data_IF_147649172045
#
_entry.id   IF_147649172045
#
_cell.length_a   1.000
_cell.length_b   1.000
_cell.length_c   1.000
_cell.angle_alpha   90.00
_cell.angle_beta   90.00
_cell.angle_gamma   90.00
#
_symmetry.space_group_name_H-M   'P 1'
#
loop_
_entity.id
_entity.type
_entity.pdbx_description
1 polymer ?
#
# COMPACT_ATOMS: atom_id res chain seq x y z
N UNK A 1 -0.11 10.54 26.67
CA UNK A 1 1.27 9.53 26.83
C UNK A 1 1.83 9.84 25.76
N UNK A 2 3.51 10.80 25.90
CA UNK A 2 4.61 11.41 25.68
C UNK A 2 5.52 10.26 25.40
N UNK A 3 5.69 9.63 23.50
CA UNK A 3 7.06 8.95 23.66
C UNK A 3 8.38 9.63 23.68
N UNK A 4 9.15 9.62 24.74
CA UNK A 4 10.45 10.02 24.80
C UNK A 4 11.50 9.05 24.21
N UNK A 5 11.67 9.52 22.74
CA UNK A 5 12.83 8.77 22.61
C UNK A 5 13.42 9.57 21.25
N UNK A 6 14.68 10.02 22.47
CA UNK A 6 15.58 10.96 21.76
C UNK A 6 15.49 12.04 20.41
N UNK A 7 14.22 12.16 20.08
CA UNK A 7 14.01 13.27 18.95
C UNK A 7 12.57 14.30 19.21
N UNK A 8 12.66 14.66 20.59
CA UNK A 8 12.02 16.03 20.74
C UNK A 8 10.37 15.62 20.75
N UNK A 9 9.86 16.15 21.21
CA UNK A 9 8.09 16.11 21.87
C UNK A 9 7.20 15.69 20.54
N UNK A 10 7.01 14.50 19.83
CA UNK A 10 6.30 14.50 18.57
C UNK A 10 5.15 14.20 19.36
N UNK A 11 3.79 14.99 18.61
CA UNK A 11 2.51 15.15 18.69
C UNK A 11 1.47 14.03 18.02
N UNK A 12 2.29 12.70 18.49
CA UNK A 12 1.50 11.36 17.62
C UNK A 12 0.43 11.66 17.43
N UNK A 13 -0.61 12.20 18.02
CA UNK A 13 -1.60 12.18 18.31
C UNK A 13 -2.12 12.85 17.45
N UNK A 14 -1.73 14.17 17.32
CA UNK A 14 -1.86 15.22 16.08
C UNK A 14 -1.49 14.92 14.61
N UNK A 15 -0.28 13.76 14.44
CA UNK A 15 0.16 13.30 12.77
C UNK A 15 -1.13 12.25 13.01
N UNK A 16 -1.43 11.31 13.54
CA UNK A 16 -2.74 10.64 13.78
C UNK A 16 -3.82 10.69 13.02
N UNK A 17 -4.51 12.00 13.89
CA UNK A 17 -5.44 12.92 12.79
C UNK A 17 -5.40 13.32 11.71
N UNK A 18 -4.13 13.86 11.20
CA UNK A 18 -4.00 14.16 9.97
C UNK A 18 -4.29 13.04 8.75
N UNK A 19 -3.30 12.13 9.42
CA UNK A 19 -3.14 10.48 8.32
C UNK A 19 -4.91 9.77 8.41
N UNK A 20 -6.05 10.38 9.43
CA UNK A 20 -7.11 10.03 9.51
C UNK A 20 -7.82 10.29 8.41
N UNK A 21 -7.61 12.10 8.45
CA UNK A 21 -8.14 13.19 7.66
C UNK A 21 -7.63 12.83 5.80
N UNK A 22 -6.77 11.88 5.92
CA UNK A 22 -6.53 12.28 4.11
C UNK A 22 -6.98 11.16 3.77
N UNK A 23 -6.97 10.21 4.61
CA UNK A 23 -7.59 8.58 3.93
C UNK A 23 -7.95 8.64 2.43
N UNK A 24 -8.81 9.81 1.95
CA UNK A 24 -9.75 9.78 0.85
C UNK A 24 -8.29 9.66 -0.44
N UNK A 25 -7.02 10.75 -0.25
CA UNK A 25 -6.52 11.04 -0.93
C UNK A 25 -4.99 10.20 -0.95
N UNK A 26 -4.31 8.97 -1.83
CA UNK A 26 -3.58 8.28 -1.31
C UNK A 26 -2.51 9.05 -0.99
N UNK A 27 -1.94 10.61 -2.06
CA UNK A 27 -0.64 10.92 -1.87
C UNK A 27 -0.50 11.73 -0.42
N UNK A 28 -1.68 12.41 -0.17
CA UNK A 28 -1.54 13.13 1.15
C UNK A 28 -2.08 11.90 2.75
N UNK A 29 -2.41 11.31 2.05
CA UNK A 29 -2.43 9.62 3.35
C UNK A 29 -0.97 9.52 3.57
N UNK A 30 -0.36 9.32 2.29
CA UNK A 30 0.84 8.45 2.65
C UNK A 30 2.05 9.42 3.13
N UNK A 31 2.15 10.72 2.68
CA UNK A 31 2.41 11.81 3.19
C UNK A 31 2.15 12.51 4.57
N UNK A 32 1.20 12.22 4.85
CA UNK A 32 1.56 11.65 6.81
C UNK A 32 1.60 11.10 7.44
N UNK A 33 1.94 9.95 7.15
CA UNK A 33 2.23 8.70 7.48
C UNK A 33 3.33 8.86 7.75
N UNK A 34 4.12 9.08 6.53
CA UNK A 34 5.27 9.33 6.55
C UNK A 34 6.43 9.97 7.56
N UNK A 35 5.33 10.92 8.47
CA UNK A 35 5.89 11.98 9.78
C UNK A 35 5.57 11.10 10.89
N UNK A 36 4.95 10.00 10.74
CA UNK A 36 5.23 9.43 12.26
C UNK A 36 6.61 9.08 12.28
N UNK A 37 7.61 8.79 13.32
CA UNK A 37 8.95 8.41 13.53
C UNK A 37 8.76 7.03 13.36
N UNK A 38 9.98 6.57 12.98
CA UNK A 38 10.80 5.50 12.24
C UNK A 38 9.64 4.94 11.27
N UNK A 39 8.83 5.47 10.27
CA UNK A 39 7.90 4.77 9.43
C UNK A 39 8.49 5.19 8.15
N UNK A 40 8.78 4.04 7.86
CA UNK A 40 9.19 3.82 6.06
C UNK A 40 8.34 3.74 5.12
N UNK A 41 8.33 3.67 3.61
CA UNK A 41 7.27 3.51 2.87
C UNK A 41 6.04 2.41 3.02
N UNK A 42 7.18 1.39 3.62
CA UNK A 42 6.54 0.23 3.85
C UNK A 42 5.45 0.17 5.04
N UNK A 43 5.93 0.56 6.12
CA UNK A 43 4.77 0.58 7.27
C UNK A 43 4.26 1.80 7.20
N UNK A 44 4.62 3.01 6.40
CA UNK A 44 3.25 3.95 6.18
C UNK A 44 2.23 3.57 5.30
N UNK A 45 2.71 2.81 4.36
CA UNK A 45 1.30 2.22 3.56
C UNK A 45 0.65 0.70 3.86
N UNK A 46 1.17 0.78 4.87
CA UNK A 46 0.78 -0.90 5.69
C UNK A 46 -0.50 -0.10 6.63
N UNK A 47 0.03 0.96 7.40
CA UNK A 47 -1.03 1.86 7.90
C UNK A 47 -2.37 2.03 7.43
N UNK A 48 -1.74 2.48 6.04
CA UNK A 48 -2.95 3.03 5.29
C UNK A 48 -4.04 2.06 5.13
N UNK A 49 -3.31 0.64 4.57
CA UNK A 49 -4.25 -0.64 3.98
C UNK A 49 -4.92 -0.63 4.84
N UNK A 50 -4.49 -0.68 6.29
CA UNK A 50 -5.07 -1.45 7.49
C UNK A 50 -5.96 -0.25 7.95
N UNK A 51 -6.50 1.33 7.92
CA UNK A 51 -7.02 2.10 8.10
C UNK A 51 -8.48 1.89 7.45
N UNK A 52 -7.91 1.75 5.85
CA UNK A 52 -8.30 1.93 4.71
C UNK A 52 -8.38 0.96 3.28
N UNK A 53 -8.93 -0.51 3.73
CA UNK A 53 -8.38 -1.56 2.77
C UNK A 53 -9.01 -1.50 1.44
N UNK A 54 -9.97 -0.50 1.46
CA UNK A 54 -10.88 -0.33 0.23
C UNK A 54 -10.23 0.72 -1.09
N UNK A 55 -9.62 1.62 -0.07
CA UNK A 55 -9.04 2.48 -0.82
C UNK A 55 -7.41 2.29 -1.07
N UNK A 56 -6.37 1.91 0.21
CA UNK A 56 -5.56 1.83 0.05
C UNK A 56 -4.48 0.47 -0.18
N UNK A 57 -3.12 0.18 -0.67
CA UNK A 57 -2.80 -0.41 -0.87
C UNK A 57 -1.32 -0.80 -0.03
N UNK A 58 -0.85 -1.78 0.39
CA UNK A 58 0.56 -1.87 1.03
C UNK A 58 1.54 -1.83 -0.07
N UNK A 59 2.82 -1.09 -0.25
CA UNK A 59 3.75 -1.08 -0.90
C UNK A 59 5.11 -2.17 -0.34
N UNK A 60 4.76 -3.29 0.39
CA UNK A 60 5.98 -4.04 0.52
C UNK A 60 7.32 -3.76 -0.49
N UNK A 61 8.68 -4.28 0.01
CA UNK A 61 9.32 -3.85 -0.74
C UNK A 61 9.72 -5.48 -1.86
N UNK A 62 9.39 -6.50 -1.66
CA UNK A 62 9.12 -7.80 -1.92
C UNK A 62 7.75 -7.37 -3.40
N UNK A 63 7.16 -6.40 -3.27
CA UNK A 63 6.20 -6.26 -4.41
C UNK A 63 7.02 -5.16 -5.49
N UNK A 64 7.34 -3.94 -4.56
CA UNK A 64 8.07 -3.31 -5.12
C UNK A 64 8.88 -3.63 -6.25
N UNK A 65 10.29 -4.90 -5.63
CA UNK A 65 11.02 -4.85 -6.25
C UNK A 65 10.51 -5.89 -7.40
N UNK A 66 9.34 -7.11 -7.07
CA UNK A 66 9.14 -7.95 -8.41
C UNK A 66 8.50 -7.26 -9.42
N UNK A 67 7.58 -6.07 -9.15
CA UNK A 67 7.11 -5.04 -10.01
C UNK A 67 7.89 -4.17 -10.70
N UNK A 68 9.26 -3.66 -10.04
CA UNK A 68 10.11 -2.91 -11.11
C UNK A 68 11.07 -3.58 -11.79
N UNK A 69 11.62 -4.89 -11.51
CA UNK A 69 12.00 -5.79 -12.17
C UNK A 69 10.94 -6.21 -13.71
N UNK A 70 9.53 -6.24 -13.56
CA UNK A 70 9.10 -6.18 -14.65
C UNK A 70 8.40 -5.12 -15.37
N UNK A 71 9.26 -3.82 -15.13
CA UNK A 71 8.64 -2.56 -15.53
C UNK A 71 7.66 -2.16 -15.85
N UNK A 72 6.29 -2.67 -14.79
CA UNK A 72 5.04 -2.73 -14.04
C UNK A 72 5.22 -1.37 -13.38
N UNK A 73 6.30 -0.68 -12.69
CA UNK A 73 6.08 0.58 -11.46
C UNK A 73 7.80 1.13 -11.73
N UNK A 74 7.72 2.38 -11.75
CA UNK A 74 8.92 3.16 -11.49
C UNK A 74 10.21 2.72 -10.40
N UNK A 75 11.29 3.05 -11.22
CA UNK A 75 12.22 3.15 -10.10
C UNK A 75 11.70 3.99 -8.46
N UNK A 76 11.56 3.51 -7.59
CA UNK A 76 11.30 3.92 -6.42
C UNK A 76 12.40 4.35 -5.54
N UNK A 77 12.74 5.53 -5.19
CA UNK A 77 13.73 5.96 -4.44
C UNK A 77 13.53 6.19 -2.28
N UNK A 78 13.96 5.22 -1.55
CA UNK A 78 12.98 5.54 -0.14
C UNK A 78 12.79 7.03 0.40
N UNK A 79 14.20 7.69 0.09
CA UNK A 79 14.12 8.74 0.86
C UNK A 79 14.02 10.07 0.11
N UNK A 80 13.30 10.15 -1.07
CA UNK A 80 13.30 11.28 -2.08
C UNK A 80 11.37 11.61 -2.40
N UNK A 81 11.13 12.49 -2.64
CA UNK A 81 9.31 12.61 -3.54
C UNK A 81 9.21 11.52 -4.23
N UNK A 82 10.15 10.43 -4.95
CA UNK A 82 9.93 9.26 -5.61
C UNK A 82 8.53 8.28 -4.90
N UNK A 83 9.70 8.29 -3.99
CA UNK A 83 8.37 7.37 -2.92
C UNK A 83 6.92 7.91 -3.05
N UNK A 84 7.09 9.00 -2.70
CA UNK A 84 5.35 9.30 -2.97
C UNK A 84 4.66 9.30 -4.25
N UNK A 85 5.38 9.43 -5.42
CA UNK A 85 4.34 9.41 -6.36
C UNK A 85 4.55 7.72 -7.05
N UNK A 86 5.74 7.04 -6.44
CA UNK A 86 5.77 5.97 -6.77
C UNK A 86 4.90 5.01 -6.08
N UNK A 87 4.41 5.44 -4.90
CA UNK A 87 3.21 5.12 -3.84
C UNK A 87 1.53 5.47 -5.29
N UNK A 88 1.69 6.78 -5.42
CA UNK A 88 0.54 6.97 -5.98
C UNK A 88 0.38 6.01 -7.37
N UNK A 89 1.37 5.82 -8.06
CA UNK A 89 1.87 5.17 -9.56
C UNK A 89 0.92 3.08 -8.80
N UNK A 90 1.74 3.03 -7.82
CA UNK A 90 1.19 2.13 -7.35
C UNK A 90 -0.14 1.60 -6.83
N UNK A 91 -0.66 2.37 -6.30
CA UNK A 91 -2.18 2.68 -5.94
C UNK A 91 -2.99 2.91 -7.33
N UNK A 92 -2.61 3.38 -8.11
CA UNK A 92 -3.55 3.52 -9.50
C UNK A 92 -3.47 2.26 -10.22
N UNK A 93 -2.45 1.25 -10.29
CA UNK A 93 -2.09 0.32 -10.92
C UNK A 93 -3.10 -1.27 -10.19
N UNK A 94 -3.24 -1.22 -8.67
CA UNK A 94 -4.34 -1.95 -7.37
C UNK A 94 -5.61 -1.60 -8.19
N UNK A 95 -5.69 -0.23 -8.16
CA UNK A 95 -7.23 0.46 -9.12
C UNK A 95 -7.51 -0.18 -10.08
N UNK A 96 -6.76 -0.08 -10.69
CA UNK A 96 -6.80 -0.34 -12.21
C UNK A 96 -6.97 -2.19 -12.82
N UNK A 97 -6.14 -2.73 -11.67
CA UNK A 97 -6.56 -4.36 -11.87
C UNK A 97 -7.79 -4.58 -10.90
N UNK A 98 -8.28 -3.80 -10.24
CA UNK A 98 -9.66 -4.18 -9.37
C UNK A 98 -10.83 -3.95 -10.19
N UNK A 99 -10.45 -2.60 -10.82
CA UNK A 99 -11.78 -2.18 -12.09
C UNK A 99 -11.95 -3.13 -13.20
N UNK A 100 -10.62 -3.94 -13.72
CA UNK A 100 -10.33 -4.86 -14.51
C UNK A 100 -10.93 -6.08 -14.06
N UNK A 101 -10.81 -6.45 -12.91
CA UNK A 101 -11.56 -7.95 -12.14
C UNK A 101 -13.19 -7.73 -12.54
N UNK A 102 -13.17 -6.38 -11.86
CA UNK A 102 -15.09 -5.98 -11.79
C UNK A 102 -15.58 -6.07 -13.37
N UNK A 103 -15.23 -5.47 -14.46
CA UNK A 103 -15.54 -5.59 -15.78
C UNK A 103 -15.51 -6.87 -16.27
N UNK A 104 -14.41 -7.81 -15.92
CA UNK A 104 -14.51 -9.27 -16.00
C UNK A 104 -15.47 -10.08 -15.45
N UNK A 105 -15.69 -9.54 -14.94
CA UNK A 105 -16.78 -10.47 -13.84
C UNK A 105 -16.20 -11.30 -12.54
N UNK A 106 -14.94 -11.43 -12.36
CA UNK A 106 -14.31 -12.48 -11.76
C UNK A 106 -14.77 -11.83 -10.43
N UNK A 107 -15.57 -13.22 -9.54
CA UNK A 107 -15.84 -12.68 -8.24
C UNK A 107 -14.88 -13.11 -7.32
N UNK A 108 -14.76 -11.78 -5.99
CA UNK A 108 -13.54 -12.36 -5.12
C UNK A 108 -13.85 -13.77 -4.24
N UNK A 109 -12.60 -14.63 -4.19
CA UNK A 109 -12.64 -15.86 -3.49
C UNK A 109 -13.40 -15.47 -2.21
N UNK A 110 -13.91 -16.56 -1.67
CA UNK A 110 -14.59 -16.42 -0.18
C UNK A 110 -13.32 -16.75 0.78
N UNK A 111 -13.67 -15.95 1.62
CA UNK A 111 -12.53 -16.09 2.63
C UNK A 111 -12.82 -15.35 4.38
N UNK A 112 -12.42 -15.49 5.28
CA UNK A 112 -13.06 -14.77 6.36
C UNK A 112 -13.03 -13.49 6.32
N UNK A 113 -12.58 -12.44 5.70
CA UNK A 113 -12.63 -10.69 5.41
C UNK A 113 -13.49 -10.20 4.79
N UNK A 114 -14.28 -9.42 5.08
CA UNK A 114 -15.55 -8.96 4.52
C UNK A 114 -15.25 -8.84 3.13
N UNK A 115 -16.03 -8.64 2.19
CA UNK A 115 -16.00 -7.91 0.61
C UNK A 115 -16.14 -6.56 0.93
N UNK A 116 -15.22 -6.19 -0.42
CA UNK A 116 -15.46 -4.57 -0.36
C UNK A 116 -16.50 -4.26 -1.25
N UNK A 117 -16.92 -3.12 -1.21
CA UNK A 117 -18.01 -2.60 -1.71
C UNK A 117 -18.45 -2.92 -3.32
N UNK A 118 -17.21 -3.41 -3.81
CA UNK A 118 -17.50 -3.73 -5.40
C UNK A 118 -18.40 -4.80 -5.70
N UNK A 119 -18.81 -4.82 -7.07
CA UNK A 119 -20.21 -5.92 -7.10
C UNK A 119 -19.27 -7.41 -7.10
N UNK A 120 -17.81 -7.16 -7.49
CA UNK A 120 -17.35 -8.61 -7.24
C UNK A 120 -16.55 -8.50 -6.02
N UNK A 121 -16.47 -8.12 -5.70
CA UNK A 121 -16.28 -7.60 -4.08
C UNK A 121 -14.98 -7.60 -3.77
N UNK A 122 -14.05 -7.22 -4.74
CA UNK A 122 -12.56 -7.13 -4.62
C UNK A 122 -12.68 -5.66 -3.78
N UNK A 123 -11.48 -5.34 -2.88
CA UNK A 123 -11.04 -4.21 -2.31
C UNK A 123 -9.43 -4.03 -2.57
N UNK A 124 -9.32 -2.82 -2.76
CA UNK A 124 -7.96 -2.55 -3.31
C UNK A 124 -6.54 -3.37 -2.39
N UNK A 125 -7.05 -3.59 -1.02
CA UNK A 125 -5.87 -4.25 -0.36
C UNK A 125 -6.12 -6.04 -0.44
N UNK A 126 -7.25 -6.38 -0.87
CA UNK A 126 -7.30 -7.82 -1.81
C UNK A 126 -6.38 -8.38 -2.87
N UNK A 127 -6.30 -6.51 -3.87
CA UNK A 127 -5.52 -6.75 -5.19
C UNK A 127 -3.94 -7.24 -4.51
N UNK A 128 -3.32 -6.39 -4.04
CA UNK A 128 -2.39 -6.17 -2.83
C UNK A 128 -1.74 -7.59 -2.68
N UNK A 129 -3.03 -8.02 -1.91
CA UNK A 129 -2.29 -9.50 -1.20
C UNK A 129 -2.08 -10.49 -2.20
N UNK A 130 -2.72 -10.39 -3.79
CA UNK A 130 -2.64 -11.20 -4.76
C UNK A 130 -1.39 -10.88 -5.36
N UNK A 131 -0.88 -10.00 -5.53
CA UNK A 131 0.41 -8.97 -6.48
C UNK A 131 1.01 -9.63 -5.45
N UNK A 132 0.99 -9.55 -3.83
CA UNK A 132 2.29 -10.32 -2.65
C UNK A 132 2.64 -11.40 -3.02
N UNK A 133 1.74 -12.55 -3.16
CA UNK A 133 1.41 -13.71 -3.79
C UNK A 133 2.13 -14.31 -4.77
N UNK A 134 2.13 -13.14 -5.81
CA UNK A 134 3.01 -13.17 -7.36
C UNK A 134 4.36 -12.97 -6.64
N UNK A 135 4.74 -12.14 -6.41
CA UNK A 135 5.47 -11.14 -6.14
C UNK A 135 6.83 -12.70 -5.59
N UNK A 136 6.12 -13.04 -4.63
CA UNK A 136 6.75 -14.32 -3.55
C UNK A 136 7.53 -15.22 -4.88
N UNK A 137 6.35 -15.55 -5.52
CA UNK A 137 6.67 -17.07 -6.69
C UNK A 137 7.39 -16.30 -7.58
N UNK A 138 7.64 -14.96 -8.04
CA UNK A 138 8.75 -14.72 -9.15
C UNK A 138 9.87 -14.80 -8.22
N UNK A 139 10.15 -13.90 -7.07
CA UNK A 139 11.42 -14.13 -5.95
C UNK A 139 11.89 -15.72 -6.09
N UNK A 140 11.19 -16.45 -5.51
CA UNK A 140 11.48 -17.98 -5.29
C UNK A 140 12.13 -18.59 -6.66
N UNK A 141 11.30 -18.27 -7.73
CA UNK A 141 12.02 -18.61 -9.11
C UNK A 141 13.44 -18.10 -10.00
N UNK A 142 14.01 -17.26 -9.29
CA UNK A 142 14.95 -16.21 -9.54
C UNK A 142 16.31 -16.82 -8.71
N UNK A 143 15.84 -17.25 -7.52
CA UNK A 143 16.74 -17.99 -6.38
C UNK A 143 17.01 -19.82 -6.45
N UNK A 144 16.89 -20.68 -7.81
CA UNK A 144 16.96 -21.34 -8.25
C UNK A 144 17.54 -21.44 -9.62
N UNK A 145 18.06 -20.57 -9.85
CA UNK A 145 19.07 -20.18 -11.31
C UNK A 145 20.79 -19.82 -10.40
#
# INVERSE_FOLDING_TARGET
MKFEAGLGSVALIEILRQVVASLEDPREALRAALRIPGFGLTYASKLLRFLKPEIHASLDSRIRQALQQNDLLPNIHEYDSSRIDGYVAFQALCTDLCAQLETAGIKRPSCALLPGTTSTGWRVADVEMALFAWADKVSRKSASK
#
